data_IF_608625218967
#
_entry.id   IF_608625218967
#
_cell.length_a   1.000
_cell.length_b   1.000
_cell.length_c   1.000
_cell.angle_alpha   90.00
_cell.angle_beta   90.00
_cell.angle_gamma   90.00
#
_symmetry.space_group_name_H-M   'P 1'
#
loop_
_entity.id
_entity.type
_entity.pdbx_description
1 polymer ?
#
# COMPACT_ATOMS: atom_id res chain seq x y z
N UNK A 1 28.32 5.71 32.09
CA UNK A 1 27.35 4.24 32.76
C UNK A 1 27.66 3.11 31.61
N UNK A 2 27.76 1.58 32.32
CA UNK A 2 28.42 0.76 31.44
C UNK A 2 26.49 -0.14 31.08
N UNK A 3 26.44 0.14 30.14
CA UNK A 3 25.27 -0.49 29.58
C UNK A 3 25.83 -2.02 29.70
N UNK A 4 24.77 -2.59 31.17
CA UNK A 4 24.51 -4.16 31.26
C UNK A 4 23.51 -5.08 30.05
N UNK A 5 23.61 -6.06 29.57
CA UNK A 5 22.83 -6.59 28.78
C UNK A 5 21.33 -6.75 29.01
N UNK A 6 20.96 -6.65 29.86
CA UNK A 6 19.73 -7.05 30.84
C UNK A 6 18.96 -5.98 31.55
N UNK A 7 19.58 -4.63 31.73
CA UNK A 7 19.00 -3.08 32.19
C UNK A 7 17.73 -3.11 31.89
N UNK A 8 16.05 -3.76 32.61
CA UNK A 8 15.08 -3.63 32.35
C UNK A 8 14.48 -1.97 32.39
N UNK A 9 13.74 -1.50 31.77
CA UNK A 9 13.38 -1.00 31.37
C UNK A 9 11.65 -0.06 31.64
N UNK A 10 10.95 0.74 32.15
CA UNK A 10 9.74 0.64 32.46
C UNK A 10 9.05 2.18 31.96
N UNK A 11 9.60 2.73 31.16
CA UNK A 11 8.81 4.26 30.67
C UNK A 11 8.39 4.06 29.32
N UNK A 12 7.07 4.27 28.63
CA UNK A 12 6.41 4.19 27.98
C UNK A 12 6.70 4.85 26.85
N UNK A 13 7.45 5.04 25.76
CA UNK A 13 8.01 5.97 24.42
C UNK A 13 7.89 5.25 23.27
N UNK A 14 7.74 6.14 22.65
CA UNK A 14 7.99 5.84 21.05
C UNK A 14 6.76 5.85 19.99
N UNK A 15 6.55 6.28 18.90
CA UNK A 15 5.56 5.88 17.75
C UNK A 15 4.62 4.68 17.88
N UNK A 16 3.80 4.61 17.96
CA UNK A 16 2.81 3.41 18.10
C UNK A 16 3.37 2.44 16.70
N UNK A 17 3.32 2.27 16.27
CA UNK A 17 3.79 1.52 15.04
C UNK A 17 4.89 0.25 15.38
N UNK A 18 5.96 0.80 16.18
CA UNK A 18 7.55 0.46 16.41
C UNK A 18 7.35 0.19 17.43
N UNK A 19 6.40 0.12 18.71
CA UNK A 19 6.56 0.05 19.86
C UNK A 19 6.51 -1.78 19.80
N UNK A 20 7.48 -2.30 20.62
CA UNK A 20 7.63 -3.96 20.99
C UNK A 20 6.06 -3.90 21.93
N UNK A 21 6.19 -5.17 22.23
CA UNK A 21 5.03 -5.80 22.81
C UNK A 21 5.53 -5.38 24.08
N UNK A 22 6.49 -5.92 25.12
CA UNK A 22 7.22 -5.60 26.13
C UNK A 22 7.07 -4.30 26.24
N UNK A 23 7.16 -3.10 25.49
CA UNK A 23 7.50 -1.49 25.82
C UNK A 23 6.04 -1.43 26.26
N UNK A 24 4.92 -1.90 25.64
CA UNK A 24 3.80 -1.52 26.30
C UNK A 24 3.28 -2.28 27.59
N UNK A 25 3.63 -3.37 27.88
CA UNK A 25 3.88 -3.94 29.15
C UNK A 25 4.76 -3.32 30.77
N UNK A 26 5.87 -2.06 29.89
CA UNK A 26 6.65 -1.56 30.40
C UNK A 26 7.74 -2.61 31.33
N UNK A 27 8.20 -3.60 30.97
CA UNK A 27 8.95 -4.63 30.72
C UNK A 27 10.17 -4.83 29.96
N UNK A 28 10.92 -4.08 29.67
CA UNK A 28 11.94 -4.66 28.60
C UNK A 28 13.37 -3.83 28.26
N UNK A 29 13.98 -5.21 27.31
CA UNK A 29 15.02 -4.82 27.54
C UNK A 29 15.70 -4.30 26.15
N UNK A 30 16.79 -3.68 25.54
CA UNK A 30 17.47 -3.45 24.69
C UNK A 30 17.02 -4.64 23.13
N UNK A 31 16.38 -5.47 23.78
CA UNK A 31 15.77 -6.48 22.78
C UNK A 31 14.31 -5.61 21.91
N UNK A 32 13.72 -4.70 22.29
CA UNK A 32 12.75 -4.19 22.09
C UNK A 32 13.33 -3.06 20.36
N UNK A 33 14.46 -2.70 20.23
CA UNK A 33 14.99 -2.13 19.40
C UNK A 33 14.97 -3.09 17.97
N UNK A 34 15.01 -4.31 18.26
CA UNK A 34 15.10 -5.69 17.00
C UNK A 34 13.51 -5.87 16.48
N UNK A 35 12.38 -6.06 17.64
CA UNK A 35 11.41 -5.61 17.15
C UNK A 35 10.76 -3.89 16.19
N UNK A 36 11.40 -3.15 16.72
CA UNK A 36 11.72 -2.11 15.82
C UNK A 36 12.17 -1.84 14.66
N UNK A 37 13.41 -2.74 14.55
CA UNK A 37 13.92 -2.85 13.12
C UNK A 37 12.77 -3.83 12.59
N UNK A 38 12.44 -5.05 12.96
CA UNK A 38 11.52 -6.02 12.10
C UNK A 38 10.21 -5.12 11.32
N UNK A 39 9.99 -4.04 12.49
CA UNK A 39 9.00 -3.42 11.79
C UNK A 39 8.98 -2.48 10.21
N UNK A 40 10.43 -1.69 10.49
CA UNK A 40 11.20 -1.32 9.79
C UNK A 40 11.11 -2.33 8.26
N UNK A 41 11.99 -3.35 8.39
CA UNK A 41 11.98 -4.20 7.41
C UNK A 41 11.15 -4.52 6.63
N UNK A 42 9.85 -4.80 7.63
CA UNK A 42 8.76 -4.43 6.77
C UNK A 42 8.06 -3.53 6.21
N UNK A 43 8.31 -2.73 6.70
CA UNK A 43 7.65 -1.21 5.85
C UNK A 43 8.53 -1.02 4.40
N UNK A 44 9.99 -1.02 4.62
CA UNK A 44 10.58 -1.18 3.36
C UNK A 44 10.63 -2.08 2.41
N UNK A 45 10.17 -3.34 2.76
CA UNK A 45 9.76 -3.95 1.52
C UNK A 45 8.45 -4.21 0.97
N UNK A 46 7.45 -3.80 1.86
CA UNK A 46 5.82 -3.47 1.01
C UNK A 46 5.57 -2.20 1.47
N UNK A 47 6.19 -1.54 2.50
CA UNK A 47 5.75 -0.14 2.48
C UNK A 47 4.54 0.39 3.04
N UNK A 48 3.78 -0.28 4.29
CA UNK A 48 3.06 -0.05 5.17
C UNK A 48 3.26 -1.14 6.49
N UNK A 49 3.03 -0.42 7.57
CA UNK A 49 3.04 -1.60 8.49
C UNK A 49 2.63 -2.77 8.77
N UNK A 50 3.14 -3.69 9.56
CA UNK A 50 2.71 -5.15 9.69
C UNK A 50 1.82 -4.94 10.80
N UNK A 51 1.59 -4.17 11.25
CA UNK A 51 0.59 -3.95 12.68
C UNK A 51 -0.05 -2.67 12.07
N UNK A 52 -1.28 -2.81 12.13
CA UNK A 52 -2.16 -1.02 11.76
C UNK A 52 -3.85 -1.31 12.77
N UNK A 53 -4.01 -0.14 12.61
CA UNK A 53 -5.36 0.26 12.93
C UNK A 53 -6.13 1.48 13.08
N UNK A 54 -7.13 1.69 13.50
CA UNK A 54 -7.82 2.72 13.27
C UNK A 54 -7.51 3.72 14.34
N UNK A 55 -6.95 3.87 15.25
CA UNK A 55 -6.52 4.38 16.68
C UNK A 55 -5.52 3.14 16.89
N UNK A 56 -4.95 4.17 17.87
CA UNK A 56 -3.42 3.31 18.85
C UNK A 56 -4.12 2.25 20.01
N UNK A 57 -5.20 2.13 20.26
CA UNK A 57 -5.31 1.21 20.93
C UNK A 57 -5.72 -0.05 20.18
N UNK A 58 -6.35 0.26 18.95
CA UNK A 58 -6.24 -0.96 17.78
C UNK A 58 -4.94 -1.46 17.49
N UNK A 59 -4.01 -0.90 17.04
CA UNK A 59 -3.08 -1.14 17.11
C UNK A 59 -1.62 -1.24 17.95
N UNK A 60 -2.53 -1.18 19.03
CA UNK A 60 -1.54 -2.00 20.38
C UNK A 60 -2.22 -3.78 20.36
N UNK A 61 -3.02 -3.52 20.35
CA UNK A 61 -4.32 -5.27 20.07
C UNK A 61 -3.30 -5.69 18.80
N UNK A 62 -3.23 -5.57 18.13
CA UNK A 62 -2.65 -6.17 17.00
C UNK A 62 -1.13 -6.60 16.88
N UNK A 63 0.03 -5.35 17.94
CA UNK A 63 1.16 -5.60 18.51
C UNK A 63 1.02 -6.78 19.90
N UNK A 64 -0.33 -6.68 20.24
CA UNK A 64 -0.17 -7.54 21.33
C UNK A 64 -0.52 -9.06 21.19
N UNK A 65 -1.41 -9.03 19.85
CA UNK A 65 -1.48 -10.47 18.96
C UNK A 65 -0.32 -11.33 18.76
N UNK A 66 1.12 -10.31 17.90
CA UNK A 66 1.85 -10.49 17.10
C UNK A 66 1.17 -11.30 15.68
N UNK A 67 -0.25 -10.96 14.87
CA UNK A 67 -0.67 -11.49 14.16
C UNK A 67 -0.48 -10.32 13.10
N UNK A 68 0.28 -11.01 12.02
CA UNK A 68 0.47 -10.34 10.53
C UNK A 68 0.97 -11.64 9.42
N UNK A 69 0.44 -10.52 8.27
CA UNK A 69 0.68 -11.93 6.98
C UNK A 69 1.62 -11.54 5.83
N UNK A 70 1.91 -11.91 5.13
CA UNK A 70 2.37 -11.37 3.93
C UNK A 70 1.45 -11.52 2.62
N UNK A 71 0.82 -10.59 2.87
CA UNK A 71 -0.25 -10.50 1.53
C UNK A 71 0.70 -10.70 -0.33
N UNK A 72 -0.09 -12.01 -0.31
CA UNK A 72 1.06 -12.08 -2.05
C UNK A 72 1.25 -11.58 -3.08
N UNK A 73 0.53 -10.22 -2.90
CA UNK A 73 0.47 -9.16 -3.91
C UNK A 73 1.28 -7.92 -3.62
N UNK A 74 1.87 -7.95 -2.70
CA UNK A 74 2.77 -7.00 -2.44
C UNK A 74 4.62 -8.20 -1.95
N UNK A 75 4.25 -8.97 -1.89
CA UNK A 75 5.04 -10.15 -1.01
C UNK A 75 5.27 -10.98 -2.10
N UNK A 76 4.76 -11.24 -2.91
CA UNK A 76 4.84 -12.36 -3.59
C UNK A 76 6.30 -12.56 -4.53
N UNK A 77 7.11 -11.56 -4.67
CA UNK A 77 8.42 -11.34 -5.37
C UNK A 77 9.23 -10.97 -4.02
N UNK A 78 8.97 -11.01 -2.84
CA UNK A 78 10.00 -10.81 -1.62
C UNK A 78 10.61 -12.41 -1.44
N UNK A 79 12.16 -12.65 -0.94
CA UNK A 79 12.52 -13.60 -0.68
C UNK A 79 11.53 -14.22 0.36
N UNK A 80 11.54 -15.53 0.71
CA UNK A 80 11.29 -16.15 1.96
C UNK A 80 12.55 -16.22 3.05
N UNK A 81 14.11 -15.59 2.46
CA UNK A 81 14.72 -15.12 3.11
C UNK A 81 14.46 -13.90 4.05
N UNK A 82 14.11 -13.22 3.39
CA UNK A 82 13.42 -11.82 3.95
C UNK A 82 12.34 -11.76 4.86
N UNK A 83 11.48 -12.78 4.59
CA UNK A 83 10.38 -12.92 5.25
C UNK A 83 10.30 -13.64 6.47
N UNK A 84 11.42 -14.67 6.70
CA UNK A 84 11.77 -15.43 8.29
C UNK A 84 12.31 -14.75 8.69
N UNK A 85 13.22 -13.90 8.25
CA UNK A 85 14.13 -12.99 9.10
C UNK A 85 13.29 -11.97 9.69
N UNK A 86 12.41 -10.97 9.38
CA UNK A 86 11.62 -10.34 9.74
C UNK A 86 10.47 -10.84 11.09
N UNK A 87 10.53 -12.30 10.62
CA UNK A 87 9.41 -13.09 11.45
C UNK A 87 10.45 -13.12 12.78
N UNK A 88 11.71 -13.45 12.74
CA UNK A 88 12.57 -13.95 14.03
C UNK A 88 12.17 -12.24 14.74
N UNK A 89 12.59 -11.35 14.09
CA UNK A 89 12.11 -9.95 14.98
C UNK A 89 11.01 -9.73 15.53
N UNK A 90 10.16 -9.81 14.47
CA UNK A 90 8.69 -9.81 15.41
C UNK A 90 8.43 -10.58 16.05
N UNK A 91 8.99 -11.69 17.10
CA UNK A 91 8.64 -12.58 17.97
C UNK A 91 8.27 -12.01 19.46
N UNK A 92 7.22 -12.53 19.82
CA UNK A 92 6.63 -11.86 21.15
C UNK A 92 7.11 -11.86 22.19
N UNK A 93 7.88 -13.42 21.77
CA UNK A 93 9.04 -13.40 23.35
C UNK A 93 10.15 -12.48 22.85
N UNK A 94 10.43 -11.62 23.33
CA UNK A 94 11.90 -10.91 23.05
C UNK A 94 13.06 -11.92 23.44
N UNK A 95 13.18 -12.88 24.25
CA UNK A 95 14.15 -13.76 24.23
C UNK A 95 14.16 -14.23 23.17
N UNK A 96 13.47 -14.80 22.40
CA UNK A 96 13.89 -15.55 21.17
C UNK A 96 14.21 -14.76 20.05
N UNK A 97 13.85 -13.47 19.95
CA UNK A 97 14.59 -12.43 19.11
C UNK A 97 16.37 -12.99 19.17
N UNK A 98 16.76 -12.66 17.45
CA UNK A 98 18.39 -12.39 17.67
C UNK A 98 18.72 -11.01 18.15
N UNK A 99 19.84 -10.96 18.90
CA UNK A 99 21.11 -10.02 19.21
C UNK A 99 20.92 -9.43 18.00
N UNK A 100 21.47 -8.34 17.74
CA UNK A 100 22.27 -7.20 16.43
C UNK A 100 22.88 -8.00 15.97
N UNK A 101 23.99 -8.62 16.64
CA UNK A 101 25.26 -9.24 16.34
C UNK A 101 24.70 -10.79 15.36
N UNK A 102 23.67 -11.51 15.93
CA UNK A 102 22.80 -12.33 15.08
C UNK A 102 22.51 -12.10 13.86
N UNK A 103 21.67 -10.95 14.09
CA UNK A 103 21.07 -10.73 13.44
C UNK A 103 21.52 -10.02 11.87
N UNK A 104 22.92 -9.34 12.47
CA UNK A 104 23.88 -8.87 11.32
C UNK A 104 24.36 -10.32 10.24
N UNK A 105 23.95 -11.86 10.59
CA UNK A 105 24.85 -13.12 10.23
C UNK A 105 23.61 -13.43 9.57
N UNK A 106 22.85 -13.04 9.70
CA UNK A 106 21.13 -14.02 9.23
C UNK A 106 21.69 -14.07 7.18
N UNK A 107 20.55 -15.44 7.18
CA UNK A 107 20.79 -15.72 5.85
C UNK A 107 20.33 -14.50 5.05
N UNK A 108 19.26 -13.68 5.23
CA UNK A 108 19.26 -12.69 4.03
C UNK A 108 20.42 -11.65 4.13
N UNK A 109 21.07 -11.63 4.62
CA UNK A 109 22.36 -10.85 4.40
C UNK A 109 23.69 -11.71 3.16
N UNK A 110 23.36 -12.61 3.10
CA UNK A 110 24.38 -13.74 2.35
C UNK A 110 23.46 -14.18 1.42
N UNK A 111 22.54 -13.96 0.90
CA UNK A 111 21.86 -14.57 -0.44
C UNK A 111 22.30 -13.15 -1.28
N UNK A 112 23.34 -13.36 -2.11
CA UNK A 112 23.00 -12.10 -3.42
C UNK A 112 21.88 -11.89 -3.56
N UNK A 113 22.53 -10.06 -3.64
CA UNK A 113 21.21 -9.47 -4.01
C UNK A 113 20.06 -9.87 -5.00
N UNK A 114 18.60 -9.77 -5.02
CA UNK A 114 17.75 -9.92 -5.81
C UNK A 114 17.79 -9.17 -7.05
N UNK A 115 18.31 -10.05 -8.23
CA UNK A 115 18.42 -8.88 -9.60
C UNK A 115 17.22 -7.59 -9.27
N UNK A 116 17.49 -6.28 -9.55
CA UNK A 116 16.58 -5.39 -9.66
C UNK A 116 15.36 -6.00 -10.43
N UNK A 117 14.16 -6.30 -9.86
CA UNK A 117 12.78 -6.40 -10.42
C UNK A 117 12.29 -5.58 -11.66
N UNK A 118 12.43 -5.38 -12.76
CA UNK A 118 12.39 -4.60 -13.58
C UNK A 118 10.84 -3.36 -13.01
N UNK A 119 11.28 -2.59 -12.89
CA UNK A 119 9.37 -1.35 -12.82
C UNK A 119 8.87 -1.97 -13.29
N UNK A 120 9.11 -2.27 -14.48
CA UNK A 120 7.99 -2.80 -15.45
C UNK A 120 7.26 -3.77 -14.94
N UNK A 121 7.76 -4.80 -13.99
CA UNK A 121 6.73 -5.79 -13.47
C UNK A 121 6.01 -5.32 -11.90
N UNK A 122 6.94 -4.40 -11.81
CA UNK A 122 5.73 -4.18 -10.79
C UNK A 122 4.40 -3.34 -10.45
N UNK A 123 4.54 -2.22 -12.03
CA UNK A 123 3.49 -1.79 -12.76
C UNK A 123 2.29 -2.78 -13.23
N UNK A 124 2.23 -4.20 -14.26
CA UNK A 124 1.81 -5.15 -14.51
C UNK A 124 0.99 -5.13 -13.53
N UNK A 125 1.63 -6.02 -12.14
CA UNK A 125 0.42 -6.32 -10.92
C UNK A 125 -0.43 -5.52 -10.62
N UNK A 126 0.04 -4.29 -9.93
CA UNK A 126 -0.68 -2.73 -9.93
C UNK A 126 -2.17 -2.44 -10.53
N UNK A 127 -1.62 -2.63 -12.26
CA UNK A 127 -2.65 -3.02 -12.96
C UNK A 127 -3.56 -3.67 -12.96
N UNK A 128 -3.19 -5.20 -12.74
CA UNK A 128 -3.97 -5.76 -12.92
C UNK A 128 -4.90 -5.79 -11.31
N UNK A 129 -4.36 -5.15 -10.35
CA UNK A 129 -4.92 -4.91 -8.94
C UNK A 129 -5.81 -4.23 -9.07
N UNK A 130 -5.41 -2.41 -10.01
CA UNK A 130 -6.43 -1.47 -9.97
C UNK A 130 -7.72 -2.14 -10.59
N UNK A 131 -7.78 -2.88 -11.83
CA UNK A 131 -8.30 -2.97 -12.61
C UNK A 131 -9.96 -4.22 -11.81
N UNK A 132 -9.51 -4.91 -10.92
CA UNK A 132 -10.16 -5.27 -10.14
C UNK A 132 -10.92 -4.74 -8.72
N UNK A 133 -10.37 -3.41 -9.12
CA UNK A 133 -11.16 -2.53 -7.91
C UNK A 133 -12.46 -2.16 -7.78
N UNK A 134 -13.07 -1.80 -7.12
CA UNK A 134 -14.90 -1.15 -7.07
C UNK A 134 -14.73 0.35 -7.64
N UNK A 135 -15.51 0.46 -8.65
CA UNK A 135 -15.74 2.01 -9.14
C UNK A 135 -15.62 3.11 -8.21
N UNK A 136 -15.96 3.48 -7.27
CA UNK A 136 -15.83 4.18 -6.32
C UNK A 136 -13.81 4.55 -5.54
N UNK A 137 -13.53 3.12 -5.60
CA UNK A 137 -11.91 3.22 -4.93
C UNK A 137 -11.40 3.54 -6.28
N UNK A 138 -11.54 3.27 -7.88
CA UNK A 138 -10.62 3.73 -8.77
C UNK A 138 -10.99 5.27 -8.61
N UNK A 139 -12.02 5.93 -8.94
CA UNK A 139 -12.13 7.84 -8.55
C UNK A 139 -11.91 7.89 -7.60
N UNK A 140 -11.30 7.57 -6.36
CA UNK A 140 -10.83 7.70 -5.03
C UNK A 140 -9.21 8.13 -5.45
N UNK A 141 -8.80 6.87 -6.16
CA UNK A 141 -7.28 6.70 -6.51
C UNK A 141 -6.93 8.02 -7.40
N UNK A 142 -7.84 8.35 -8.46
CA UNK A 142 -7.97 9.27 -9.12
C UNK A 142 -8.11 10.71 -8.91
N UNK A 143 -8.74 10.67 -7.98
CA UNK A 143 -8.77 12.21 -7.11
C UNK A 143 -7.19 12.71 -6.11
N UNK A 144 -7.22 11.13 -6.00
CA UNK A 144 -5.69 11.07 -4.48
C UNK A 144 -4.58 11.80 -5.83
N UNK A 145 -4.79 11.17 -6.79
CA UNK A 145 -3.34 11.04 -7.97
C UNK A 145 -3.97 12.79 -8.42
N UNK A 146 -4.16 13.03 -8.49
CA UNK A 146 -4.71 14.89 -8.88
C UNK A 146 -4.11 15.76 -7.90
N UNK A 147 -4.17 15.49 -6.68
CA UNK A 147 -3.44 15.89 -5.29
C UNK A 147 -2.34 15.52 -4.75
N UNK A 148 -1.25 14.19 -5.53
CA UNK A 148 0.08 14.35 -4.86
C UNK A 148 1.25 15.39 -5.40
N UNK A 149 1.70 15.58 -5.08
CA UNK A 149 3.46 16.44 -4.92
C UNK A 149 4.12 15.99 -5.97
N UNK A 150 4.75 16.50 -6.82
CA UNK A 150 5.78 16.68 -7.95
C UNK A 150 6.72 15.79 -7.29
N UNK A 151 7.34 15.22 -6.02
CA UNK A 151 8.23 14.73 -5.59
C UNK A 151 7.89 13.26 -5.30
N UNK A 152 5.83 12.84 -4.97
CA UNK A 152 5.48 11.38 -4.97
C UNK A 152 5.72 10.85 -6.21
N UNK A 153 5.25 11.46 -7.56
CA UNK A 153 5.12 11.00 -8.46
C UNK A 153 6.23 11.27 -9.35
N UNK A 154 7.21 11.49 -9.36
CA UNK A 154 8.52 11.45 -10.08
C UNK A 154 8.79 10.15 -10.76
N UNK A 155 8.62 9.15 -10.23
CA UNK A 155 9.04 7.76 -10.59
C UNK A 155 8.16 7.20 -11.43
N UNK A 156 6.45 7.46 -11.18
CA UNK A 156 5.96 7.17 -12.15
C UNK A 156 6.08 8.16 -13.52
N UNK A 157 5.89 9.51 -13.26
CA UNK A 157 5.89 10.78 -14.10
C UNK A 157 6.99 9.87 -15.12
N UNK A 158 8.19 10.20 -15.11
CA UNK A 158 9.29 9.05 -15.76
C UNK A 158 9.19 7.69 -16.25
N UNK A 159 8.37 6.55 -15.54
CA UNK A 159 8.17 5.37 -16.22
C UNK A 159 7.21 5.85 -17.71
N UNK A 160 5.97 6.90 -16.91
CA UNK A 160 5.19 7.08 -18.23
C UNK A 160 5.87 7.95 -19.51
N UNK A 161 6.36 8.93 -19.37
CA UNK A 161 6.86 9.02 -20.47
C UNK A 161 8.38 8.02 -20.76
N UNK A 162 8.85 7.12 -20.49
CA UNK A 162 9.62 6.04 -20.96
C UNK A 162 8.53 4.89 -22.11
N UNK A 163 7.39 5.17 -21.45
CA UNK A 163 5.97 4.37 -22.13
C UNK A 163 5.48 4.97 -23.27
N UNK A 164 5.24 6.20 -23.18
CA UNK A 164 4.72 7.24 -24.12
C UNK A 164 6.23 7.09 -25.14
N UNK A 165 6.27 6.19 -26.34
CA UNK A 165 7.09 6.60 -27.10
C UNK A 165 6.88 7.39 -28.17
N UNK A 166 5.43 7.75 -28.53
CA UNK A 166 4.94 8.53 -29.04
C UNK A 166 4.97 9.96 -28.99
N UNK A 167 5.02 10.50 -28.01
CA UNK A 167 4.81 11.78 -26.76
C UNK A 167 3.35 12.30 -26.90
N UNK A 168 2.76 11.46 -27.41
CA UNK A 168 0.97 12.34 -27.27
C UNK A 168 0.14 12.74 -25.80
N UNK A 169 1.54 11.85 -24.70
CA UNK A 169 0.93 12.44 -23.29
C UNK A 169 -0.55 11.57 -22.96
N UNK A 170 -0.87 10.08 -23.66
CA UNK A 170 -1.47 9.09 -23.62
C UNK A 170 -0.87 7.78 -23.84
N UNK A 171 -1.47 6.45 -23.38
CA UNK A 171 -0.69 5.18 -23.86
C UNK A 171 -1.73 4.75 -24.22
N UNK A 172 -1.21 4.05 -25.87
CA UNK A 172 -2.02 3.15 -26.50
C UNK A 172 -1.53 1.96 -26.24
N UNK A 173 -2.92 0.62 -26.45
CA UNK A 173 -2.61 -0.88 -25.93
C UNK A 173 -1.46 -1.22 -26.55
N UNK A 174 -0.96 -0.48 -27.72
CA UNK A 174 0.41 -1.20 -28.29
C UNK A 174 1.37 -0.78 -27.69
N UNK A 175 1.67 0.71 -27.15
CA UNK A 175 2.85 0.99 -26.19
C UNK A 175 2.44 0.03 -24.88
N UNK A 176 1.63 0.09 -24.46
CA UNK A 176 1.88 -1.02 -23.32
C UNK A 176 2.07 -2.27 -23.67
N UNK A 177 1.34 -3.01 -24.61
CA UNK A 177 1.69 -4.19 -25.00
C UNK A 177 3.53 -4.21 -25.32
N UNK A 178 3.66 -3.68 -25.87
CA UNK A 178 5.55 -3.38 -25.64
C UNK A 178 5.86 -3.50 -25.18
N UNK A 179 5.49 -2.64 -23.88
CA UNK A 179 6.54 -2.68 -22.63
C UNK A 179 6.31 -3.97 -21.51
N UNK A 180 5.06 -4.50 -21.75
CA UNK A 180 4.89 -5.45 -21.11
C UNK A 180 5.63 -6.97 -21.50
N UNK A 181 6.41 -7.05 -23.00
CA UNK A 181 6.64 -8.36 -23.94
C UNK A 181 7.01 -9.44 -22.81
N UNK A 182 7.65 -8.58 -21.90
CA UNK A 182 8.36 -10.10 -20.66
C UNK A 182 7.11 -10.47 -19.64
N UNK A 183 6.16 -10.39 -20.06
CA UNK A 183 5.12 -10.94 -18.86
C UNK A 183 4.04 -11.17 -19.99
N UNK A 184 4.07 -12.56 -20.42
CA UNK A 184 3.08 -12.90 -21.22
C UNK A 184 1.56 -13.25 -20.80
N UNK A 185 0.67 -13.52 -19.26
CA UNK A 185 -0.26 -13.36 -19.07
C UNK A 185 -0.88 -12.11 -18.80
N UNK A 186 0.12 -10.61 -18.86
CA UNK A 186 -0.52 -9.53 -18.70
C UNK A 186 -0.77 -9.07 -20.53
N UNK A 187 0.44 -9.57 -20.87
CA UNK A 187 -0.04 -9.22 -22.63
C UNK A 187 -1.30 -9.87 -22.52
N UNK A 188 -1.50 -11.15 -22.77
CA UNK A 188 -2.92 -11.78 -22.89
C UNK A 188 -4.39 -10.97 -22.90
N UNK A 189 -4.27 -10.26 -21.96
CA UNK A 189 -5.34 -9.76 -20.80
C UNK A 189 -5.07 -8.00 -21.21
N UNK A 190 -4.28 -7.43 -22.15
CA UNK A 190 -3.68 -6.13 -22.17
C UNK A 190 -4.94 -5.18 -22.55
N UNK A 191 -5.94 -5.45 -23.41
CA UNK A 191 -7.08 -4.86 -23.71
C UNK A 191 -8.46 -4.76 -22.90
N UNK A 192 -8.61 -5.47 -21.85
CA UNK A 192 -9.13 -5.69 -20.71
C UNK A 192 -8.44 -4.78 -19.65
N UNK A 193 -7.03 -4.73 -19.39
CA UNK A 193 -6.46 -3.86 -18.59
C UNK A 193 -6.80 -2.19 -19.02
N UNK A 194 -6.49 -1.99 -20.52
CA UNK A 194 -6.51 -1.04 -20.91
C UNK A 194 -7.80 0.23 -20.53
N UNK A 195 -8.93 -0.99 -20.63
CA UNK A 195 -10.16 -0.93 -21.02
C UNK A 195 -10.81 -1.05 -19.37
N UNK A 196 -10.11 -1.40 -18.47
CA UNK A 196 -10.44 -1.30 -17.09
C UNK A 196 -9.37 -0.31 -16.59
N UNK A 197 -8.63 0.64 -17.30
CA UNK A 197 -8.34 2.18 -16.55
C UNK A 197 -8.08 2.97 -16.98
N UNK A 198 -9.28 2.94 -18.44
CA UNK A 198 -9.61 4.08 -19.16
C UNK A 198 -10.91 4.31 -18.66
N UNK A 199 -11.01 5.25 -18.08
CA UNK A 199 -12.16 5.71 -17.21
C UNK A 199 -12.77 6.41 -17.84
N UNK A 200 -12.31 7.22 -18.74
CA UNK A 200 -13.31 8.61 -19.65
C UNK A 200 -13.39 7.52 -20.60
N UNK A 201 -13.44 6.53 -20.91
CA UNK A 201 -13.58 5.88 -22.26
C UNK A 201 -13.32 6.11 -23.57
N UNK A 202 -12.13 6.90 -23.45
CA UNK A 202 -11.46 7.68 -24.63
C UNK A 202 -10.42 7.05 -25.62
N UNK A 203 -10.35 5.27 -25.01
CA UNK A 203 -9.41 4.02 -25.37
C UNK A 203 -7.90 4.15 -25.36
N UNK A 204 -7.71 4.77 -24.79
CA UNK A 204 -6.03 5.54 -24.38
C UNK A 204 -5.99 5.55 -22.81
N UNK A 205 -5.17 5.67 -22.22
CA UNK A 205 -4.91 5.50 -20.66
C UNK A 205 -3.87 6.57 -20.55
N UNK A 206 -4.71 8.02 -20.08
CA UNK A 206 -3.58 9.09 -20.18
C UNK A 206 -3.06 9.15 -18.59
N UNK A 207 -2.18 10.29 -19.16
CA UNK A 207 -1.04 10.48 -17.63
C UNK A 207 -1.71 10.19 -16.00
N UNK A 208 -3.31 11.12 -15.43
CA UNK A 208 -3.96 11.11 -13.86
C UNK A 208 -4.48 9.00 -13.90
N UNK A 209 -4.72 8.50 -15.10
CA UNK A 209 -5.40 7.44 -15.78
C UNK A 209 -4.20 6.31 -14.92
N UNK A 210 -3.42 6.42 -15.33
CA UNK A 210 -1.69 5.34 -15.18
C UNK A 210 -1.06 6.06 -13.85
N UNK A 211 -1.28 6.72 -13.47
CA UNK A 211 -0.89 7.52 -12.39
C UNK A 211 -1.63 6.41 -10.72
N UNK A 212 -3.37 6.91 -11.26
CA UNK A 212 -4.02 6.24 -10.22
C UNK A 212 -3.92 4.79 -10.01
N UNK A 213 -4.15 4.35 -11.13
CA UNK A 213 -3.82 3.00 -11.53
C UNK A 213 -2.06 2.39 -10.81
N UNK A 214 -1.46 2.83 -10.78
CA UNK A 214 -0.14 2.78 -10.31
C UNK A 214 0.57 3.29 -9.29
N UNK A 215 -0.72 3.61 -8.53
CA UNK A 215 -0.59 4.48 -6.94
C UNK A 215 0.06 3.20 -6.21
N UNK A 216 1.33 3.32 -5.23
CA UNK A 216 1.38 2.64 -4.35
C UNK A 216 0.26 2.42 -3.17
N UNK A 217 0.24 1.20 -2.21
CA UNK A 217 -0.97 1.29 -1.51
C UNK A 217 -0.43 2.36 -0.56
N UNK A 218 0.19 2.28 0.40
CA UNK A 218 1.03 3.21 0.79
C UNK A 218 0.58 5.14 0.56
N UNK A 219 0.82 5.07 -0.81
CA UNK A 219 0.22 6.84 -0.96
C UNK A 219 -1.29 6.54 -0.71
N UNK A 220 -1.90 5.65 -1.30
CA UNK A 220 -3.53 6.07 -0.59
C UNK A 220 -4.13 5.98 0.25
N UNK A 221 -3.77 5.04 1.30
CA UNK A 221 -4.06 4.42 2.80
C UNK A 221 -3.46 5.80 3.45
N UNK A 222 -2.36 6.89 3.32
CA UNK A 222 -2.54 7.92 4.07
C UNK A 222 -3.96 8.54 4.32
N UNK A 223 -3.78 8.83 5.58
CA UNK A 223 -5.37 9.77 6.78
C UNK A 223 -5.45 10.63 5.49
N UNK A 224 -4.57 11.32 5.03
CA UNK A 224 -4.32 12.88 4.55
C UNK A 224 -5.36 12.70 3.04
N UNK A 225 -4.89 11.59 2.39
CA UNK A 225 -5.20 11.26 0.74
C UNK A 225 -6.86 10.58 1.02
N UNK A 226 -7.20 9.91 2.05
CA UNK A 226 -8.36 9.03 2.22
C UNK A 226 -9.27 10.24 2.59
N UNK A 227 -8.77 11.54 3.49
CA UNK A 227 -9.33 13.17 3.65
C UNK A 227 -9.62 13.62 1.91
N UNK A 228 -8.56 13.66 1.52
CA UNK A 228 -8.75 14.19 0.06
C UNK A 228 -10.01 13.69 -0.54
N UNK A 229 -9.95 12.27 -0.90
CA UNK A 229 -11.13 11.56 -1.62
C UNK A 229 -12.71 12.27 -0.54
N UNK A 230 -12.53 11.44 0.52
CA UNK A 230 -13.73 11.68 0.89
C UNK A 230 -14.50 12.97 0.71
N UNK A 231 -13.58 14.08 0.77
CA UNK A 231 -14.21 15.64 0.84
C UNK A 231 -14.31 16.25 -0.46
N UNK A 232 -13.89 15.56 -1.18
CA UNK A 232 -14.24 15.11 -2.71
C UNK A 232 -15.70 14.36 -3.30
N UNK A 233 -15.94 13.21 -2.71
CA UNK A 233 -17.10 12.86 -2.76
C UNK A 233 -18.07 13.44 -1.54
N UNK A 234 -17.70 13.78 -0.54
CA UNK A 234 -18.87 14.83 0.42
C UNK A 234 -19.40 16.32 -0.02
N UNK A 235 -19.30 16.47 -1.34
CA UNK A 235 -19.48 17.61 -1.28
C UNK A 235 -20.48 18.79 -1.01
N UNK A 236 -20.94 18.28 -0.25
CA UNK A 236 -22.40 19.66 0.46
C UNK A 236 -21.90 19.07 2.34
N UNK A 237 -20.53 18.30 2.71
CA UNK A 237 -20.06 18.83 4.22
C UNK A 237 -20.70 18.14 4.77
N UNK A 238 -21.36 17.12 4.38
CA UNK A 238 -22.65 15.85 5.04
C UNK A 238 -21.66 15.19 6.55
N UNK A 239 -20.54 14.79 6.19
CA UNK A 239 -20.02 13.61 6.83
C UNK A 239 -20.28 12.56 6.21
N UNK A 240 -20.79 12.33 5.27
CA UNK A 240 -21.03 11.16 4.45
C UNK A 240 -21.40 11.09 3.07
N UNK A 241 -20.68 10.29 2.11
CA UNK A 241 -21.12 10.41 0.72
C UNK A 241 -22.71 9.51 0.77
N UNK A 242 -23.33 10.76 0.24
CA UNK A 242 -24.92 10.27 0.19
C UNK A 242 -25.23 9.88 -1.47
N UNK A 243 -26.20 9.02 -1.92
CA UNK A 243 -26.59 8.80 -3.17
C UNK A 243 -26.66 10.15 -3.77
N UNK A 244 -27.44 11.02 -3.32
CA UNK A 244 -27.34 12.67 -3.82
C UNK A 244 -25.62 12.71 -4.90
N UNK A 245 -24.69 12.68 -3.90
CA UNK A 245 -23.16 13.29 -4.26
C UNK A 245 -22.64 12.58 -5.10
N UNK A 246 -23.21 10.96 -5.50
CA UNK A 246 -22.47 10.11 -5.85
C UNK A 246 -23.62 10.37 -7.52
N UNK A 247 -24.71 10.76 -7.90
CA UNK A 247 -25.38 10.77 -8.83
C UNK A 247 -24.62 11.49 -9.58
N UNK A 248 -24.36 12.80 -8.67
CA UNK A 248 -23.79 14.39 -9.04
C UNK A 248 -22.24 13.55 -9.73
N UNK A 249 -21.65 13.19 -9.17
CA UNK A 249 -20.00 12.45 -9.60
C UNK A 249 -20.12 11.72 -10.89
N UNK A 250 -21.13 11.03 -10.32
CA UNK A 250 -20.94 9.73 -11.77
C UNK A 250 -22.06 9.77 -12.91
N UNK A 251 -22.89 10.86 -12.68
CA UNK A 251 -23.83 11.11 -13.89
C UNK A 251 -24.37 10.55 -13.79
N UNK A 252 -25.26 9.38 -13.02
CA UNK A 252 -26.24 8.47 -13.03
C UNK A 252 -26.22 7.56 -11.64
N UNK A 253 -27.86 7.79 -12.23
CA UNK A 253 -28.31 6.69 -10.87
C UNK A 253 -28.17 5.64 -10.46
N UNK A 254 -28.12 4.60 -11.58
CA UNK A 254 -27.78 3.27 -11.83
C UNK A 254 -26.32 3.10 -10.97
N UNK A 255 -24.92 3.69 -11.44
CA UNK A 255 -23.98 3.35 -11.00
C UNK A 255 -23.58 4.04 -9.70
N UNK A 256 -24.31 5.30 -9.09
CA UNK A 256 -24.75 5.42 -7.77
C UNK A 256 -25.10 4.40 -6.52
N UNK A 257 -25.86 3.94 -6.91
CA UNK A 257 -26.88 2.79 -6.06
C UNK A 257 -25.83 1.48 -6.25
N UNK A 258 -25.44 1.24 -7.59
CA UNK A 258 -24.16 0.21 -7.60
C UNK A 258 -23.57 0.26 -6.23
N UNK A 259 -22.43 1.34 -6.95
CA UNK A 259 -21.47 1.81 -5.27
C UNK A 259 -21.98 2.11 -3.86
N UNK A 260 -23.19 2.71 -3.72
CA UNK A 260 -23.39 2.63 -1.97
C UNK A 260 -24.03 1.13 -2.16
N UNK A 261 -24.76 0.20 -3.01
CA UNK A 261 -25.14 -0.77 -2.71
C UNK A 261 -24.05 -1.91 -2.17
N UNK A 262 -22.46 -1.52 -2.90
CA UNK A 262 -21.14 -2.29 -2.52
C UNK A 262 -20.61 -2.13 -1.50
N UNK A 263 -20.99 -0.55 -0.62
CA UNK A 263 -19.72 0.30 0.58
C UNK A 263 -20.85 0.45 1.29
N UNK A 264 -21.88 0.56 1.27
CA UNK A 264 -22.93 0.86 2.22
C UNK A 264 -22.91 -0.69 3.47
N UNK A 265 -22.55 -0.79 4.79
CA UNK A 265 -22.81 -1.58 5.26
C UNK A 265 -23.43 -1.41 6.50
N UNK A 266 -23.98 -0.37 6.93
CA UNK A 266 -25.29 -0.18 8.01
C UNK A 266 -26.36 -0.01 7.57
N UNK A 267 -26.63 -0.21 5.89
CA UNK A 267 -28.01 -0.11 5.42
C UNK A 267 -28.67 1.40 5.06
N UNK A 268 -28.12 2.69 5.79
CA UNK A 268 -28.45 3.91 5.59
C UNK A 268 -28.93 4.79 4.42
N UNK A 269 -27.69 4.05 3.67
CA UNK A 269 -27.67 4.68 1.87
C UNK A 269 -27.05 5.91 1.82
N UNK A 270 -25.69 5.49 2.51
CA UNK A 270 -24.35 6.35 2.49
C UNK A 270 -23.41 5.93 3.04
N UNK A 271 -22.17 6.64 2.96
CA UNK A 271 -20.80 5.84 2.97
C UNK A 271 -20.23 6.97 3.75
N UNK A 272 -19.76 6.49 5.40
CA UNK A 272 -19.17 7.18 6.42
C UNK A 272 -17.29 6.60 6.60
#
# INVERSE_FOLDING_TARGET
MTDQPNDHMATRVGTPYYIAPEVLNRDYTKACDLWSIGVICYILLCGYPPFYGDNDAAIFKMIMSGTFDYPAQEWGNISQEAKDFIKKLLNLDASERPTAAEAMQDKWFQVAHAEPVPIVASVGSRLESFVGMSKLKKHALQVIAEHLTEKEISDVKKMFKDLDVNKKGTLTVVELKSALVEFPHIQSQIEELVDGIDLDHNHTVDYNEFLAATLSRNTFIREENIHIAFDHFDEDKTGSITLANLIHIFGSEQHALEVIGENDYDGDRAIK
#
